data_IF_898677892912
#
_entry.id   IF_898677892912
#
_cell.length_a   1.000
_cell.length_b   1.000
_cell.length_c   1.000
_cell.angle_alpha   90.00
_cell.angle_beta   90.00
_cell.angle_gamma   90.00
#
_symmetry.space_group_name_H-M   'P 1'
#
loop_
_entity.id
_entity.type
_entity.pdbx_description
1 polymer ?
#
# COMPACT_ATOMS: atom_id res chain seq x y z
N UNK A 1 33.70 -53.44 42.17
CA UNK A 1 32.53 -53.73 40.86
C UNK A 1 31.75 -51.99 40.28
N UNK A 2 32.05 -51.63 39.67
CA UNK A 2 31.51 -50.60 38.54
C UNK A 2 30.44 -49.43 39.27
N UNK A 3 30.79 -48.38 38.98
CA UNK A 3 30.59 -46.82 38.89
C UNK A 3 28.87 -46.96 38.72
N UNK A 4 27.70 -46.23 38.85
CA UNK A 4 27.43 -45.08 38.16
C UNK A 4 26.57 -44.09 39.29
N UNK A 5 27.36 -43.01 38.89
CA UNK A 5 26.83 -41.66 39.76
C UNK A 5 27.29 -40.33 38.95
N UNK A 6 28.38 -40.62 38.11
CA UNK A 6 28.68 -39.40 37.30
C UNK A 6 28.02 -39.36 35.89
N UNK A 7 27.09 -39.85 35.32
CA UNK A 7 25.88 -39.79 34.09
C UNK A 7 25.44 -38.87 33.78
N UNK A 8 24.32 -39.35 35.24
CA UNK A 8 23.19 -37.81 35.59
C UNK A 8 23.77 -36.59 35.43
N UNK A 9 24.72 -35.97 36.34
CA UNK A 9 25.90 -34.74 36.20
C UNK A 9 25.86 -34.31 34.66
N UNK A 10 26.41 -34.97 34.30
CA UNK A 10 27.53 -34.84 32.85
C UNK A 10 26.31 -34.89 31.57
N UNK A 11 25.16 -35.54 31.74
CA UNK A 11 23.72 -34.89 30.72
C UNK A 11 22.69 -34.09 31.00
N UNK A 12 22.56 -33.54 31.75
CA UNK A 12 22.03 -31.83 33.14
C UNK A 12 22.92 -31.42 32.32
N UNK A 13 24.25 -31.01 32.31
CA UNK A 13 24.94 -29.84 31.80
C UNK A 13 25.33 -29.73 30.75
N UNK A 14 25.33 -30.80 30.14
CA UNK A 14 25.13 -30.76 28.70
C UNK A 14 23.98 -30.30 27.64
N UNK A 15 22.77 -30.66 28.28
CA UNK A 15 21.14 -30.36 28.33
C UNK A 15 21.46 -28.92 28.10
N UNK A 16 21.47 -28.18 29.65
CA UNK A 16 21.73 -26.98 29.49
C UNK A 16 22.34 -26.00 29.01
N UNK A 17 23.80 -26.26 28.43
CA UNK A 17 24.76 -25.85 27.77
C UNK A 17 24.16 -25.97 25.96
N UNK A 18 23.25 -27.14 25.63
CA UNK A 18 22.73 -26.75 24.48
C UNK A 18 21.55 -25.66 24.04
N UNK A 19 21.00 -25.47 25.62
CA UNK A 19 19.81 -24.92 25.87
C UNK A 19 20.14 -22.98 25.47
N UNK A 20 21.26 -22.74 26.19
CA UNK A 20 21.79 -21.59 26.38
C UNK A 20 22.32 -21.49 24.90
N UNK A 21 22.60 -21.90 24.33
CA UNK A 21 23.26 -21.68 22.39
C UNK A 21 22.41 -21.55 22.16
N UNK A 22 20.95 -22.28 22.03
CA UNK A 22 20.03 -22.07 21.00
C UNK A 22 19.12 -21.00 21.46
N UNK A 23 19.02 -20.28 22.75
CA UNK A 23 18.55 -18.97 22.83
C UNK A 23 19.89 -17.77 22.53
N UNK A 24 21.08 -18.16 21.99
CA UNK A 24 21.84 -17.25 22.01
C UNK A 24 21.44 -16.89 19.99
N UNK A 25 20.74 -17.88 19.42
CA UNK A 25 21.02 -17.96 17.90
C UNK A 25 19.31 -17.66 18.01
N UNK A 26 18.65 -16.73 18.44
CA UNK A 26 17.76 -15.82 18.11
C UNK A 26 18.47 -14.51 17.92
N UNK A 27 19.38 -14.22 17.32
CA UNK A 27 20.17 -13.53 16.42
C UNK A 27 19.22 -12.21 16.37
N UNK A 28 18.59 -11.13 17.05
CA UNK A 28 18.12 -9.94 16.52
C UNK A 28 18.48 -10.20 14.60
N UNK A 29 17.26 -10.04 13.76
CA UNK A 29 17.20 -10.12 13.09
C UNK A 29 16.93 -8.22 13.19
N UNK A 30 18.30 -7.53 12.99
CA UNK A 30 17.97 -5.95 12.96
C UNK A 30 17.33 -6.06 11.24
N UNK A 31 16.55 -5.80 11.06
CA UNK A 31 16.11 -5.67 9.77
C UNK A 31 16.55 -4.62 8.81
N UNK A 32 17.69 -5.15 8.15
CA UNK A 32 18.69 -4.28 7.81
C UNK A 32 17.75 -2.93 7.05
N UNK A 33 17.94 -1.90 7.61
CA UNK A 33 17.13 -0.74 7.25
C UNK A 33 17.15 -0.02 5.60
N UNK A 34 16.99 -0.54 4.73
CA UNK A 34 17.27 -0.44 3.33
C UNK A 34 16.96 0.99 3.28
N UNK A 35 18.82 0.93 2.45
CA UNK A 35 18.64 2.70 2.04
C UNK A 35 17.52 3.70 1.71
N UNK A 36 17.44 4.99 2.43
CA UNK A 36 16.39 5.34 1.68
C UNK A 36 16.42 5.54 0.26
N UNK A 37 15.72 4.93 -1.08
CA UNK A 37 15.37 5.09 -1.84
C UNK A 37 15.06 6.43 -2.97
N UNK A 38 15.09 7.59 -3.47
CA UNK A 38 14.69 8.52 -4.07
C UNK A 38 13.66 8.46 -4.96
N UNK A 39 12.31 8.87 -5.13
CA UNK A 39 11.60 8.42 -6.20
C UNK A 39 11.14 9.61 -6.11
N UNK A 40 10.11 9.80 -7.82
CA UNK A 40 9.55 10.50 -7.96
C UNK A 40 7.82 10.22 -8.33
N UNK A 41 6.88 10.55 -7.89
CA UNK A 41 5.33 10.92 -8.18
C UNK A 41 4.30 11.69 -7.83
N UNK A 42 3.17 11.13 -8.12
CA UNK A 42 1.59 12.47 -8.14
C UNK A 42 1.03 11.88 -6.70
N UNK A 43 0.82 13.01 -5.82
CA UNK A 43 -0.10 12.45 -4.48
C UNK A 43 -1.57 12.57 -4.92
N UNK A 44 -2.21 11.22 -4.97
CA UNK A 44 -3.60 11.01 -5.25
C UNK A 44 -4.36 10.67 -3.89
N UNK A 45 -3.80 10.93 -2.99
CA UNK A 45 -4.63 10.82 -1.22
C UNK A 45 -3.85 11.28 -0.53
N UNK A 46 -4.22 11.13 0.60
CA UNK A 46 -3.55 11.92 2.24
C UNK A 46 -4.26 11.26 3.25
N UNK A 47 -4.09 11.02 4.38
CA UNK A 47 -4.27 11.15 5.38
C UNK A 47 -3.78 11.73 6.39
N UNK A 48 -4.76 12.80 7.11
CA UNK A 48 -3.67 13.69 7.71
C UNK A 48 -3.35 13.04 9.43
N UNK A 49 -4.79 12.05 9.67
CA UNK A 49 -4.66 11.61 11.05
C UNK A 49 -3.40 10.74 11.14
N UNK A 50 -3.40 10.04 10.28
CA UNK A 50 -2.10 9.45 10.08
C UNK A 50 -0.71 9.50 9.63
N UNK A 51 -0.56 10.70 9.77
CA UNK A 51 0.30 12.00 8.33
C UNK A 51 0.89 10.92 7.30
N UNK A 52 0.35 10.24 6.55
CA UNK A 52 0.48 9.75 5.29
C UNK A 52 -0.01 10.03 4.24
N UNK A 53 0.91 10.03 2.81
CA UNK A 53 0.59 10.74 1.38
C UNK A 53 0.61 8.94 0.50
N UNK A 54 -0.54 9.00 -0.12
CA UNK A 54 -0.43 7.94 -1.06
C UNK A 54 0.07 8.19 -2.68
N UNK A 55 0.68 8.13 -3.05
CA UNK A 55 1.85 9.04 -3.86
C UNK A 55 1.38 7.43 -5.31
N UNK A 56 1.14 7.84 -6.41
CA UNK A 56 1.03 7.17 -7.85
C UNK A 56 2.37 7.91 -8.19
N UNK A 57 3.10 6.19 -9.37
CA UNK A 57 4.04 6.50 -9.75
C UNK A 57 3.92 6.41 -11.41
N UNK A 58 4.67 6.88 -12.03
CA UNK A 58 4.37 7.30 -13.33
C UNK A 58 3.88 5.61 -13.99
N UNK A 59 4.54 4.67 -13.48
CA UNK A 59 3.72 3.24 -14.08
C UNK A 59 2.32 2.87 -13.37
N UNK A 60 2.09 3.63 -12.63
CA UNK A 60 0.81 2.68 -12.04
C UNK A 60 0.98 2.46 -10.71
N UNK A 61 2.41 2.14 -10.17
CA UNK A 61 2.27 1.77 -8.73
C UNK A 61 2.31 2.48 -8.16
N UNK A 62 1.95 2.75 -6.99
CA UNK A 62 1.23 3.23 -5.25
C UNK A 62 1.82 2.79 -4.65
N UNK A 63 2.10 3.60 -3.74
CA UNK A 63 3.05 3.71 -2.74
C UNK A 63 2.70 4.83 -1.54
N UNK A 64 2.41 3.93 -0.13
CA UNK A 64 2.00 4.97 1.00
C UNK A 64 3.12 5.65 1.72
N UNK A 65 3.62 7.02 1.77
CA UNK A 65 4.68 7.08 2.15
C UNK A 65 3.74 8.12 3.75
N UNK A 66 4.75 7.24 4.98
CA UNK A 66 4.33 8.04 6.35
C UNK A 66 5.79 9.60 6.54
N UNK A 67 4.91 10.26 6.77
CA UNK A 67 6.23 11.76 6.65
C UNK A 67 5.67 12.15 8.26
N UNK A 68 6.63 13.27 8.61
CA UNK A 68 6.62 14.24 9.20
C UNK A 68 6.58 15.68 8.96
N UNK A 69 6.26 15.78 7.74
CA UNK A 69 6.16 17.16 6.95
C UNK A 69 4.55 17.46 6.92
N UNK A 70 4.04 18.39 7.17
CA UNK A 70 2.83 19.00 7.44
C UNK A 70 2.30 19.07 6.08
N UNK A 71 1.04 17.65 5.83
CA UNK A 71 0.26 17.37 4.90
C UNK A 71 -0.65 18.68 4.30
N UNK A 72 -0.77 20.09 5.18
CA UNK A 72 -1.12 21.08 4.25
C UNK A 72 -0.40 21.56 3.00
N UNK A 73 0.95 21.19 3.44
CA UNK A 73 1.92 21.71 2.61
C UNK A 73 1.85 20.96 0.64
N UNK A 74 0.91 19.87 1.15
CA UNK A 74 0.75 18.42 -0.04
C UNK A 74 -0.26 18.09 -0.28
N UNK A 75 -0.80 18.99 -0.84
CA UNK A 75 -1.90 19.07 -1.86
C UNK A 75 -2.26 17.87 -2.51
N UNK A 76 -3.39 17.23 -2.69
CA UNK A 76 -3.74 16.02 -3.85
C UNK A 76 -3.52 16.62 -4.95
N UNK A 77 -2.60 15.81 -6.23
CA UNK A 77 -2.24 16.35 -7.48
C UNK A 77 -0.98 17.15 -7.25
N UNK A 78 -0.17 17.18 -6.05
CA UNK A 78 1.18 17.97 -6.17
C UNK A 78 1.99 16.65 -6.73
N UNK A 79 2.96 16.88 -7.59
CA UNK A 79 4.11 16.22 -8.21
C UNK A 79 5.01 16.94 -6.68
N UNK A 80 5.86 15.15 -6.27
CA UNK A 80 6.50 15.23 -5.28
C UNK A 80 7.81 14.67 -5.89
N UNK A 81 9.37 14.90 -4.82
CA UNK A 81 9.87 13.97 -5.00
C UNK A 81 10.53 13.78 -4.04
N UNK A 82 10.31 12.49 -3.37
CA UNK A 82 10.42 12.08 -2.04
C UNK A 82 11.95 10.88 -1.95
N UNK A 83 12.90 10.87 -0.88
CA UNK A 83 13.66 9.95 -0.08
C UNK A 83 13.10 9.22 1.06
N UNK A 84 12.70 7.79 0.76
CA UNK A 84 11.72 7.01 1.87
C UNK A 84 12.88 5.33 1.75
N UNK A 85 12.36 4.82 3.27
CA UNK A 85 13.11 3.66 3.34
C UNK A 85 11.71 2.80 3.46
N UNK A 86 11.52 1.31 2.82
CA UNK A 86 10.23 0.81 3.13
C UNK A 86 10.37 0.30 4.87
N UNK A 87 9.02 0.16 4.94
CA UNK A 87 8.51 -0.65 6.31
C UNK A 87 7.76 -1.94 6.18
N UNK A 88 8.50 -2.99 7.21
CA UNK A 88 7.71 -4.40 7.32
C UNK A 88 6.48 -4.39 6.40
N UNK A 89 5.66 -3.39 6.57
CA UNK A 89 3.94 -3.43 6.47
C UNK A 89 4.30 -3.14 4.77
N UNK A 90 5.49 -2.83 4.41
CA UNK A 90 5.04 -2.52 2.59
C UNK A 90 5.03 -1.11 2.21
N UNK A 91 4.61 -0.52 3.10
CA UNK A 91 4.49 0.91 3.39
C UNK A 91 5.91 1.36 3.43
N UNK A 92 6.23 3.40 3.28
CA UNK A 92 7.21 3.64 3.61
C UNK A 92 7.46 5.02 4.85
N UNK A 93 8.79 4.87 4.92
CA UNK A 93 8.82 5.63 5.83
C UNK A 93 9.71 7.25 4.91
N UNK A 94 8.98 8.22 4.85
CA UNK A 94 9.78 9.61 4.01
C UNK A 94 10.59 10.06 4.93
N UNK A 95 11.98 10.12 4.58
CA UNK A 95 12.76 11.23 5.18
C UNK A 95 12.99 12.66 4.49
N UNK A 96 12.63 12.80 3.15
CA UNK A 96 12.39 14.00 2.22
C UNK A 96 11.07 14.15 1.57
N UNK A 97 10.48 14.98 1.74
CA UNK A 97 9.34 15.14 1.02
C UNK A 97 9.21 16.50 0.44
N UNK A 98 9.92 16.48 -1.24
CA UNK A 98 9.68 18.05 -1.80
C UNK A 98 8.65 18.03 -2.98
N UNK A 99 7.78 19.24 -2.70
CA UNK A 99 7.10 18.91 -3.62
C UNK A 99 7.64 19.75 -4.96
N UNK A 100 7.74 19.03 -6.28
CA UNK A 100 8.59 19.87 -7.58
C UNK A 100 7.57 19.94 -8.28
N UNK A 101 6.04 20.39 -8.26
CA UNK A 101 5.10 20.70 -9.37
C UNK A 101 4.02 20.37 -9.06
N UNK A 102 2.79 20.19 -10.01
CA UNK A 102 1.36 19.81 -9.92
C UNK A 102 1.00 18.78 -11.33
N UNK A 103 0.22 18.02 -11.20
CA UNK A 103 -0.34 17.21 -12.67
C UNK A 103 -1.99 16.77 -11.82
N UNK A 104 -2.17 17.19 -13.28
CA UNK A 104 -4.05 17.36 -13.62
C UNK A 104 -4.53 15.99 -13.62
N UNK A 105 -3.21 14.74 -13.48
CA UNK A 105 -3.69 13.42 -13.86
C UNK A 105 -2.92 12.68 -13.58
N UNK A 106 -2.94 11.14 -12.97
CA UNK A 106 -2.40 10.06 -12.31
C UNK A 106 -2.70 9.01 -12.84
N UNK A 107 -2.07 7.79 -12.39
CA UNK A 107 -1.66 6.60 -13.17
C UNK A 107 -2.21 5.76 -11.49
N UNK A 108 -3.31 4.83 -11.43
CA UNK A 108 -3.34 3.84 -9.93
C UNK A 108 -3.56 2.74 -10.61
N UNK A 109 -2.63 1.62 -10.61
CA UNK A 109 -2.75 0.22 -10.54
C UNK A 109 -3.22 -0.17 -8.86
N UNK A 110 -4.46 -1.16 -8.99
CA UNK A 110 -4.72 -1.94 -8.00
C UNK A 110 -5.59 -2.72 -8.09
N UNK A 111 -6.62 -2.97 -6.55
CA UNK A 111 -7.60 -4.01 -6.61
C UNK A 111 -8.83 -3.29 -6.46
N UNK A 112 -9.93 -3.53 -7.08
CA UNK A 112 -11.17 -2.98 -6.37
C UNK A 112 -11.96 -3.84 -5.65
N UNK A 113 -12.23 -3.13 -4.79
CA UNK A 113 -12.54 -3.86 -3.34
C UNK A 113 -14.30 -4.15 -2.79
N UNK A 114 -14.83 -2.38 -3.38
CA UNK A 114 -16.10 -1.86 -3.54
C UNK A 114 -16.38 -0.78 -4.43
N UNK A 115 -17.61 -1.42 -4.91
CA UNK A 115 -18.11 -0.03 -6.14
C UNK A 115 -19.16 -0.06 -5.03
N UNK A 116 -19.71 1.29 -4.98
CA UNK A 116 -20.58 2.05 -4.51
C UNK A 116 -21.76 2.54 -5.91
N UNK A 117 -22.94 2.00 -6.46
CA UNK A 117 -23.44 2.42 -7.22
C UNK A 117 -24.04 3.63 -7.10
N UNK A 118 -24.26 3.81 -6.02
CA UNK A 118 -25.66 5.00 -5.38
C UNK A 118 -24.80 6.28 -5.05
N UNK A 119 -23.73 6.04 -4.39
CA UNK A 119 -22.96 7.25 -4.49
C UNK A 119 -21.04 7.60 -5.33
N UNK A 120 -21.75 6.88 -6.49
CA UNK A 120 -20.99 6.63 -7.42
C UNK A 120 -19.20 6.72 -7.14
N UNK A 121 -18.88 5.84 -5.91
CA UNK A 121 -17.86 5.42 -5.30
C UNK A 121 -17.31 4.37 -5.53
N UNK A 122 -15.24 4.30 -5.88
CA UNK A 122 -14.98 3.34 -6.21
C UNK A 122 -13.94 3.38 -5.07
N UNK A 123 -14.14 2.11 -4.42
CA UNK A 123 -12.73 1.50 -3.49
C UNK A 123 -11.66 1.07 -3.74
N UNK A 124 -10.67 1.17 -4.25
CA UNK A 124 -9.15 0.78 -4.65
C UNK A 124 -8.54 0.49 -3.89
N UNK A 125 -7.91 -0.83 -3.41
CA UNK A 125 -6.72 -1.09 -3.10
C UNK A 125 -5.32 -0.79 -3.34
N UNK A 126 -4.47 -0.15 -3.08
CA UNK A 126 -3.09 -0.03 -3.53
C UNK A 126 -2.48 0.73 -2.73
N UNK A 127 -1.01 0.08 -3.20
CA UNK A 127 0.19 0.05 -2.14
C UNK A 127 -0.01 0.41 -0.48
N UNK A 128 -0.77 -0.57 -0.16
CA UNK A 128 -1.19 -0.84 1.18
C UNK A 128 -2.15 0.11 1.89
N UNK A 129 -2.92 0.89 0.75
CA UNK A 129 -3.91 2.11 1.43
C UNK A 129 -5.31 1.62 0.43
N UNK A 130 -6.56 1.91 1.31
CA UNK A 130 -7.82 1.88 0.50
C UNK A 130 -8.06 3.31 0.13
N UNK A 131 -8.13 3.62 -1.29
CA UNK A 131 -8.66 4.68 -2.33
C UNK A 131 -10.29 4.67 -2.50
N UNK A 132 -10.47 5.75 -2.16
CA UNK A 132 -12.07 6.11 -2.79
C UNK A 132 -12.03 7.24 -3.53
N UNK A 133 -12.21 6.67 -4.74
CA UNK A 133 -12.17 7.60 -5.97
C UNK A 133 -13.87 7.56 -6.44
N UNK A 134 -14.28 9.14 -6.94
CA UNK A 134 -15.71 9.30 -7.38
C UNK A 134 -15.47 8.89 -8.82
N UNK A 135 -16.62 8.04 -9.46
CA UNK A 135 -16.65 7.76 -10.62
C UNK A 135 -17.46 8.34 -11.50
N UNK A 136 -17.51 8.70 -12.86
CA UNK A 136 -18.52 9.62 -13.79
C UNK A 136 -19.49 8.52 -13.94
N UNK A 137 -20.79 8.92 -14.30
CA UNK A 137 -21.73 8.08 -14.39
C UNK A 137 -21.36 6.86 -15.59
N UNK A 138 -20.53 7.56 -16.42
CA UNK A 138 -19.93 6.61 -17.94
C UNK A 138 -19.24 5.31 -16.99
N UNK A 139 -18.88 4.94 -16.06
CA UNK A 139 -18.51 3.90 -15.36
C UNK A 139 -19.11 2.98 -14.79
N UNK A 140 -20.67 3.53 -14.58
CA UNK A 140 -21.76 2.77 -13.80
C UNK A 140 -22.69 2.51 -14.96
N UNK A 141 -22.79 3.31 -15.92
CA UNK A 141 -23.15 2.36 -17.09
C UNK A 141 -22.28 1.56 -17.73
N UNK A 142 -22.36 0.11 -17.93
CA UNK A 142 -21.65 -0.81 -18.74
C UNK A 142 -21.42 -0.13 -20.29
N UNK A 143 -20.95 1.01 -20.86
CA UNK A 143 -21.62 1.33 -22.17
C UNK A 143 -20.25 0.85 -23.18
N UNK A 144 -20.81 -0.14 -23.63
CA UNK A 144 -19.42 -0.65 -24.48
C UNK A 144 -18.67 0.08 -25.23
N UNK A 145 -17.58 0.50 -25.21
CA UNK A 145 -16.51 1.31 -25.66
C UNK A 145 -15.58 -0.22 -26.22
N UNK A 146 -15.93 -0.59 -27.54
CA UNK A 146 -14.58 -1.46 -28.47
C UNK A 146 -13.67 -2.30 -27.65
N UNK A 147 -13.89 -3.60 -27.71
CA UNK A 147 -13.12 -4.63 -28.32
C UNK A 147 -11.62 -4.63 -26.62
N UNK A 148 -12.47 -5.17 -25.36
CA UNK A 148 -11.93 -6.00 -24.95
C UNK A 148 -12.51 -5.96 -23.32
N UNK A 149 -13.18 -7.41 -22.99
CA UNK A 149 -14.07 -7.08 -21.62
C UNK A 149 -14.91 -6.13 -21.20
N UNK A 150 -16.10 -5.95 -21.42
CA UNK A 150 -17.02 -5.38 -20.36
C UNK A 150 -17.96 -6.07 -20.03
N UNK A 151 -17.06 -6.27 -18.74
CA UNK A 151 -18.03 -7.07 -17.23
C UNK A 151 -17.80 -5.55 -16.41
N UNK A 152 -19.10 -5.39 -15.75
CA UNK A 152 -19.09 -4.43 -15.09
C UNK A 152 -18.00 -4.57 -13.93
N UNK A 153 -17.45 -3.64 -13.81
CA UNK A 153 -16.01 -3.26 -12.63
C UNK A 153 -17.04 -4.19 -11.03
N UNK A 154 -16.17 -5.25 -10.88
CA UNK A 154 -16.34 -5.91 -9.82
C UNK A 154 -15.55 -6.14 -8.39
N UNK A 155 -15.43 -6.48 -7.15
CA UNK A 155 -14.80 -6.38 -6.23
C UNK A 155 -13.60 -7.84 -6.77
N UNK A 156 -12.40 -7.41 -6.59
CA UNK A 156 -11.52 -8.10 -6.71
C UNK A 156 -11.25 -7.90 -8.58
N UNK A 157 -11.39 -6.93 -9.42
CA UNK A 157 -10.64 -6.99 -10.34
C UNK A 157 -9.77 -5.76 -10.32
N UNK A 158 -8.60 -6.51 -10.92
CA UNK A 158 -7.25 -5.89 -11.13
C UNK A 158 -7.24 -4.67 -11.99
N UNK A 159 -7.35 -3.50 -11.49
CA UNK A 159 -7.54 -2.40 -12.47
C UNK A 159 -5.96 -0.98 -13.13
N UNK A 160 -6.27 -0.86 -13.61
CA UNK A 160 -5.38 -0.05 -14.11
C UNK A 160 -6.23 1.96 -14.41
N UNK A 161 -6.45 2.79 -13.51
CA UNK A 161 -6.97 3.85 -13.40
C UNK A 161 -5.92 5.22 -13.64
N UNK A 162 -6.75 5.47 -14.33
CA UNK A 162 -6.49 6.88 -14.84
C UNK A 162 -7.58 8.14 -13.78
N UNK A 163 -6.58 8.62 -13.34
CA UNK A 163 -7.39 9.72 -12.28
C UNK A 163 -6.98 11.09 -12.52
N UNK A 164 -7.89 11.68 -12.78
CA UNK A 164 -8.38 13.21 -12.74
C UNK A 164 -8.05 13.56 -11.75
N UNK A 165 -7.02 14.72 -10.92
CA UNK A 165 -6.97 15.22 -9.83
C UNK A 165 -7.26 16.96 -10.16
N UNK A 166 -8.35 17.08 -9.55
CA UNK A 166 -8.83 18.49 -9.56
C UNK A 166 -9.74 19.04 -8.22
N UNK A 167 -8.99 20.41 -7.59
CA UNK A 167 -9.67 20.70 -6.41
C UNK A 167 -9.42 19.98 -5.51
N UNK A 168 -8.22 19.22 -5.25
CA UNK A 168 -7.81 18.28 -4.42
C UNK A 168 -8.61 17.16 -4.01
N UNK A 169 -9.11 17.07 -5.07
CA UNK A 169 -10.05 15.36 -4.84
C UNK A 169 -9.61 15.05 -6.07
N UNK A 170 -9.20 13.42 -5.83
CA UNK A 170 -9.10 12.41 -6.87
C UNK A 170 -10.52 12.09 -7.66
N UNK A 171 -10.87 11.82 -8.84
CA UNK A 171 -11.65 11.82 -9.60
C UNK A 171 -11.07 10.17 -10.90
N UNK A 172 -12.36 9.61 -10.68
CA UNK A 172 -11.74 8.26 -12.03
C UNK A 172 -12.35 8.65 -13.40
N UNK A 173 -11.31 9.00 -14.31
CA UNK A 173 -11.38 9.30 -15.52
C UNK A 173 -11.47 8.41 -16.20
N UNK A 174 -10.49 7.47 -16.82
CA UNK A 174 -11.03 6.02 -17.07
C UNK A 174 -10.39 4.53 -16.37
N UNK A 175 -10.93 3.78 -16.27
CA UNK A 175 -11.01 2.13 -15.72
C UNK A 175 -10.66 1.37 -16.71
N UNK A 176 -9.57 0.77 -16.79
CA UNK A 176 -9.02 -0.50 -17.66
C UNK A 176 -8.64 -1.66 -16.49
N UNK A 177 -9.72 -2.59 -16.83
CA UNK A 177 -9.62 -4.03 -16.21
C UNK A 177 -8.65 -4.50 -16.72
N UNK A 178 -7.27 -5.08 -15.96
CA UNK A 178 -5.81 -5.43 -16.14
C UNK A 178 -6.00 -7.34 -15.97
N UNK A 179 -7.37 -7.66 -15.41
CA UNK A 179 -7.51 -9.36 -14.45
C UNK A 179 -8.05 -9.10 -12.98
N UNK A 180 -8.48 -10.42 -12.62
CA UNK A 180 -9.53 -10.84 -11.56
C UNK A 180 -8.24 -11.38 -10.24
N UNK A 181 -7.97 -10.53 -9.42
CA UNK A 181 -7.33 -11.18 -7.90
C UNK A 181 -8.07 -12.64 -7.60
N UNK A 182 -7.37 -13.63 -7.45
CA UNK A 182 -7.93 -14.55 -6.89
C UNK A 182 -8.45 -14.56 -5.56
N UNK A 183 -8.18 -14.11 -4.52
CA UNK A 183 -8.02 -13.45 -3.27
C UNK A 183 -7.96 -12.03 -2.79
N UNK A 184 -8.70 -10.88 -2.03
CA UNK A 184 -8.46 -10.11 -1.43
C UNK A 184 -8.62 -10.22 -0.09
N UNK A 185 -7.35 -9.79 0.61
CA UNK A 185 -7.33 -10.08 2.00
C UNK A 185 -7.25 -8.73 2.61
N UNK A 186 -8.65 -8.22 3.08
CA UNK A 186 -8.58 -6.95 3.83
C UNK A 186 -8.48 -6.86 5.32
N UNK A 187 -8.20 -6.47 5.97
CA UNK A 187 -8.42 -6.18 7.20
C UNK A 187 -8.83 -4.90 8.13
N UNK A 188 -9.95 -4.71 7.76
CA UNK A 188 -10.66 -3.47 8.85
C UNK A 188 -12.21 -3.51 8.34
N UNK A 189 -12.82 -2.38 9.13
CA UNK A 189 -14.13 -2.00 8.80
C UNK A 189 -13.88 -1.01 7.79
N UNK A 190 -14.29 -0.74 6.61
CA UNK A 190 -14.32 0.68 5.20
C UNK A 190 -15.61 0.63 5.81
N UNK A 191 -15.76 2.10 6.04
CA UNK A 191 -17.21 2.68 6.03
C UNK A 191 -16.90 3.88 5.11
N UNK A 192 -17.60 3.72 3.97
CA UNK A 192 -17.95 5.22 3.00
C UNK A 192 -18.59 6.10 3.12
N UNK A 193 -17.53 7.12 3.76
CA UNK A 193 -18.58 8.41 3.95
C UNK A 193 -18.71 9.23 3.00
N UNK A 194 -19.89 9.51 2.65
CA UNK A 194 -20.71 10.67 1.96
C UNK A 194 -19.63 11.93 1.87
#
# INVERSE_FOLDING_TARGET
>A
MKRPLMEHARLKLAATLILVIAVAAIGTAAAEAAAPKAWSGVVVGKDTQRQSVVVALGSGAVRTVRTSVPLRRVPVGARIRTSASALADGTFRGTSLEVTGRARRGLVKGVVVHVDQRHRQLAVSAGGSVLTLRHGLALVAGKKRTTQSSSSLAAGDIVLIDVQLDNGVAQTASVKTLGQASAVVLEGIFTGSA
#
